data_IF_813769741937
#
_entry.id   IF_813769741937
#
_cell.length_a   1.000
_cell.length_b   1.000
_cell.length_c   1.000
_cell.angle_alpha   90.00
_cell.angle_beta   90.00
_cell.angle_gamma   90.00
#
_symmetry.space_group_name_H-M   'P 1'
#
loop_
_entity.id
_entity.type
_entity.pdbx_description
1 polymer ?
#
# COMPACT_ATOMS: atom_id res chain seq x y z
N UNK A 1 4.27 -24.79 -14.48
CA UNK A 1 3.57 -23.77 -15.39
C UNK A 1 2.92 -23.37 -14.58
N UNK A 2 2.23 -21.96 -14.81
CA UNK A 2 0.84 -21.42 -13.49
C UNK A 2 0.32 -21.91 -14.15
N UNK A 3 -0.99 -22.21 -13.38
CA UNK A 3 -2.16 -22.77 -13.77
C UNK A 3 -3.13 -21.56 -14.30
N UNK A 4 -4.12 -21.93 -15.63
CA UNK A 4 -4.82 -21.25 -16.04
C UNK A 4 -5.77 -20.58 -15.11
N UNK A 5 -6.08 -19.03 -15.09
CA UNK A 5 -6.67 -18.51 -14.27
C UNK A 5 -8.38 -18.30 -14.91
N UNK A 6 -9.23 -18.40 -14.32
CA UNK A 6 -10.85 -18.19 -14.31
C UNK A 6 -11.15 -16.57 -14.47
N UNK A 7 -11.08 -16.13 -13.51
CA UNK A 7 -11.16 -14.61 -13.53
C UNK A 7 -10.25 -13.74 -12.59
N UNK A 8 -10.20 -12.07 -13.00
CA UNK A 8 -9.52 -11.34 -11.95
C UNK A 8 -8.71 -11.80 -10.57
N UNK A 9 -10.07 -12.37 -10.25
CA UNK A 9 -9.60 -12.34 -8.66
C UNK A 9 -8.74 -13.45 -8.19
N UNK A 10 -8.39 -14.54 -9.31
CA UNK A 10 -7.21 -15.84 -8.84
C UNK A 10 -5.58 -15.39 -9.66
N UNK A 11 -6.29 -13.64 -9.93
CA UNK A 11 -4.80 -12.86 -10.42
C UNK A 11 -4.29 -12.61 -8.79
N UNK A 12 -5.60 -12.42 -8.14
CA UNK A 12 -4.39 -11.56 -6.82
C UNK A 12 -4.24 -12.40 -6.05
N UNK A 13 -2.87 -11.82 -5.48
CA UNK A 13 -1.85 -13.08 -4.55
C UNK A 13 -0.87 -13.70 -5.71
N UNK A 14 -0.04 -14.27 -4.84
CA UNK A 14 1.06 -15.53 -5.32
C UNK A 14 1.79 -14.34 -6.26
N UNK A 15 2.14 -13.19 -5.89
CA UNK A 15 3.42 -12.67 -6.15
C UNK A 15 4.91 -13.22 -5.89
N UNK A 16 5.60 -12.94 -7.06
CA UNK A 16 7.01 -13.79 -6.74
C UNK A 16 7.93 -12.65 -5.65
N UNK A 17 8.42 -13.10 -4.98
CA UNK A 17 9.29 -12.43 -4.52
C UNK A 17 11.01 -12.18 -5.29
N UNK A 18 11.29 -11.13 -5.91
CA UNK A 18 12.14 -10.47 -6.74
C UNK A 18 13.66 -10.16 -6.17
N UNK A 19 14.64 -10.84 -5.94
CA UNK A 19 16.02 -10.57 -5.35
C UNK A 19 16.14 -8.71 -6.03
N UNK A 20 16.33 -7.74 -4.93
CA UNK A 20 17.35 -6.86 -5.57
C UNK A 20 18.82 -6.93 -5.23
N UNK A 21 19.31 -6.55 -6.47
CA UNK A 21 20.92 -6.62 -6.43
C UNK A 21 21.43 -5.76 -5.66
N UNK A 22 21.60 -4.22 -6.35
CA UNK A 22 21.79 -3.88 -5.81
C UNK A 22 21.99 -2.98 -4.64
N UNK A 23 20.71 -3.49 -3.73
CA UNK A 23 20.24 -3.23 -2.36
C UNK A 23 21.11 -4.74 -1.48
N UNK A 24 21.09 -5.40 -2.07
CA UNK A 24 21.96 -6.66 -1.74
C UNK A 24 23.59 -6.58 -1.84
N UNK A 25 24.10 -5.98 -2.86
CA UNK A 25 25.68 -5.91 -2.98
C UNK A 25 26.43 -4.84 -1.63
N UNK A 26 25.30 -3.88 -1.77
CA UNK A 26 25.24 -2.88 -0.82
C UNK A 26 25.39 -3.16 0.80
N UNK A 27 24.78 -4.26 1.13
CA UNK A 27 24.40 -4.63 2.62
C UNK A 27 25.21 -5.94 2.83
N UNK A 28 25.49 -6.90 1.62
CA UNK A 28 26.10 -8.19 1.84
C UNK A 28 24.82 -8.73 2.51
N UNK A 29 23.51 -8.17 2.20
CA UNK A 29 22.64 -9.41 2.46
C UNK A 29 21.52 -10.05 1.40
N UNK A 30 20.76 -11.05 1.76
CA UNK A 30 20.07 -11.05 1.31
C UNK A 30 18.45 -10.42 0.30
N UNK A 31 18.19 -8.91 -0.02
CA UNK A 31 17.70 -8.34 -0.41
C UNK A 31 16.32 -8.70 -1.23
N UNK A 32 14.97 -8.93 -0.75
CA UNK A 32 13.82 -9.10 -1.84
C UNK A 32 12.80 -8.20 -1.36
N UNK A 33 12.33 -7.75 -2.73
CA UNK A 33 10.74 -7.20 -2.91
C UNK A 33 9.64 -8.08 -3.34
N UNK A 34 8.91 -8.49 -2.22
CA UNK A 34 7.30 -8.89 -2.77
C UNK A 34 6.45 -8.15 -3.56
N UNK A 35 6.46 -8.64 -4.86
CA UNK A 35 6.23 -8.02 -6.21
C UNK A 35 4.65 -7.85 -6.50
N UNK A 36 4.31 -6.74 -5.61
CA UNK A 36 2.53 -6.52 -5.45
C UNK A 36 2.25 -5.98 -6.47
N UNK A 37 3.32 -4.91 -7.38
CA UNK A 37 2.78 -4.59 -8.54
C UNK A 37 2.48 -5.53 -9.46
N UNK A 38 2.48 -6.89 -9.71
CA UNK A 38 1.98 -7.42 -10.48
C UNK A 38 0.54 -8.01 -9.97
N UNK A 39 -0.13 -7.34 -9.12
CA UNK A 39 -1.85 -7.91 -8.92
C UNK A 39 -2.16 -7.51 -10.12
N UNK A 40 -3.32 -7.85 -10.54
CA UNK A 40 -3.95 -7.48 -11.47
C UNK A 40 -4.33 -5.95 -11.66
N UNK A 41 -4.70 -5.49 -10.66
CA UNK A 41 -4.99 -3.96 -10.58
C UNK A 41 -4.01 -3.14 -10.45
N UNK A 42 -2.51 -3.74 -10.53
CA UNK A 42 -1.22 -3.10 -10.75
C UNK A 42 -0.95 -2.16 -9.50
N UNK A 43 -1.17 -2.92 -8.27
CA UNK A 43 -0.49 -3.05 -6.57
C UNK A 43 -1.07 -3.82 -5.38
N UNK A 44 -0.29 -3.54 -4.36
CA UNK A 44 -0.99 -4.48 -3.10
C UNK A 44 -2.11 -4.20 -2.43
N UNK A 45 -3.09 -3.00 -3.30
CA UNK A 45 -4.51 -2.65 -2.68
C UNK A 45 -5.18 -3.95 -2.93
N UNK A 46 -4.99 -4.55 -4.50
CA UNK A 46 -5.81 -5.53 -5.00
C UNK A 46 -6.32 -6.34 -3.73
N UNK A 47 -5.41 -7.03 -2.74
CA UNK A 47 -5.45 -7.53 -1.67
C UNK A 47 -6.16 -7.36 -0.79
N UNK A 48 -6.09 -6.25 -0.16
CA UNK A 48 -6.75 -5.35 0.30
C UNK A 48 -8.68 -4.99 0.29
N UNK A 49 -8.37 -4.75 -1.20
CA UNK A 49 -9.86 -4.63 -1.56
C UNK A 49 -10.53 -6.01 -1.72
N UNK A 50 -9.89 -7.02 -1.97
CA UNK A 50 -10.45 -8.42 -2.31
C UNK A 50 -10.62 -9.16 -0.30
N UNK A 51 -9.91 -8.31 0.23
CA UNK A 51 -9.97 -9.30 1.87
C UNK A 51 -11.04 -8.32 2.33
N UNK A 52 -11.50 -7.23 2.00
CA UNK A 52 -12.53 -6.18 2.55
C UNK A 52 -14.07 -6.63 1.64
N UNK A 53 -13.96 -6.94 0.47
CA UNK A 53 -15.17 -7.25 -0.24
C UNK A 53 -15.53 -9.11 0.45
N UNK A 54 -14.50 -9.47 0.15
CA UNK A 54 -14.81 -11.30 0.93
C UNK A 54 -15.51 -11.16 2.59
N UNK A 55 -15.07 -10.11 3.66
CA UNK A 55 -15.38 -9.97 4.54
C UNK A 55 -16.73 -9.83 4.86
N UNK A 56 -17.11 -8.89 3.96
CA UNK A 56 -18.60 -8.58 3.57
C UNK A 56 -19.51 -9.49 2.98
N UNK A 57 -19.25 -10.45 2.42
CA UNK A 57 -19.81 -10.84 1.89
C UNK A 57 -20.20 -12.37 2.92
N UNK A 58 -19.24 -12.83 3.35
CA UNK A 58 -19.26 -13.44 3.97
C UNK A 58 -20.30 -13.16 5.46
N UNK A 59 -20.40 -11.72 5.69
CA UNK A 59 -20.86 -11.10 7.09
C UNK A 59 -22.31 -11.05 6.09
N UNK A 60 -22.65 -11.45 4.87
CA UNK A 60 -23.80 -11.41 4.24
C UNK A 60 -24.72 -9.83 4.07
N UNK A 61 -23.31 -8.35 4.50
CA UNK A 61 -23.74 -7.06 4.00
C UNK A 61 -23.90 -7.14 2.46
N UNK A 62 -23.17 -7.73 1.58
CA UNK A 62 -23.64 -7.26 0.26
C UNK A 62 -23.81 -8.89 -0.69
N UNK A 63 -24.38 -8.19 -1.83
CA UNK A 63 -25.13 -9.39 -2.52
C UNK A 63 -24.77 -9.00 -4.01
N UNK A 64 -24.85 -9.69 -5.09
CA UNK A 64 -24.35 -9.10 -6.58
C UNK A 64 -25.69 -7.90 -6.98
N UNK A 65 -24.76 -6.86 -7.66
CA UNK A 65 -25.59 -5.82 -7.47
C UNK A 65 -25.14 -4.78 -6.67
N UNK A 66 -25.06 -4.93 -5.51
CA UNK A 66 -24.75 -4.04 -4.18
C UNK A 66 -24.10 -3.30 -4.45
N UNK A 67 -23.32 -2.30 -3.42
CA UNK A 67 -22.62 -1.03 -3.77
C UNK A 67 -21.21 -0.91 -2.44
N UNK A 68 -20.36 -1.06 -3.43
CA UNK A 68 -19.50 -0.66 -2.20
C UNK A 68 -19.13 0.84 -2.45
N UNK A 69 -18.91 1.33 -1.13
CA UNK A 69 -18.52 2.90 -0.79
C UNK A 69 -16.89 3.20 -0.29
N UNK A 70 -16.17 3.89 -0.84
CA UNK A 70 -14.57 4.06 -0.28
C UNK A 70 -14.04 5.62 -0.56
N UNK A 71 -13.57 6.05 0.81
CA UNK A 71 -12.66 7.34 0.12
C UNK A 71 -11.53 6.98 0.35
N UNK A 72 -11.08 7.42 -1.20
CA UNK A 72 -9.71 6.71 -1.17
C UNK A 72 -9.29 7.72 -2.89
N UNK A 73 -7.94 8.36 -3.15
CA UNK A 73 -7.71 9.07 -4.36
C UNK A 73 -6.76 8.26 -4.92
N UNK A 74 -6.38 6.92 -4.93
CA UNK A 74 -5.48 5.45 -4.94
C UNK A 74 -5.56 4.38 -5.26
N UNK A 75 -4.66 3.65 -5.26
CA UNK A 75 -5.16 2.23 -5.60
C UNK A 75 -6.05 1.30 -4.91
N UNK A 76 -6.66 2.03 -3.93
CA UNK A 76 -7.52 0.76 -3.00
C UNK A 76 -8.80 1.42 -3.74
N UNK A 77 -9.21 2.36 -4.85
CA UNK A 77 -10.30 2.73 -5.44
C UNK A 77 -10.42 1.62 -6.72
N UNK A 78 -9.01 1.86 -7.17
CA UNK A 78 -9.11 0.91 -8.66
C UNK A 78 -9.12 -0.34 -8.64
N UNK A 79 -8.54 -1.12 -6.93
CA UNK A 79 -8.51 -2.74 -6.70
C UNK A 79 -10.27 -2.88 -6.36
N UNK A 80 -10.98 -1.65 -5.50
CA UNK A 80 -12.45 -2.33 -4.91
C UNK A 80 -13.71 -1.88 -6.26
N UNK A 81 -12.69 -1.04 -7.51
CA UNK A 81 -13.64 -0.81 -8.70
C UNK A 81 -13.50 -2.28 -9.65
N UNK A 82 -12.18 -2.25 -9.84
CA UNK A 82 -11.88 -4.17 -10.98
C UNK A 82 -12.42 -5.17 -10.07
N UNK A 83 -12.58 -5.33 -8.70
CA UNK A 83 -13.16 -6.12 -8.35
C UNK A 83 -14.70 -6.08 -8.32
N UNK A 84 -15.01 -4.62 -8.15
CA UNK A 84 -16.74 -4.82 -8.04
C UNK A 84 -17.36 -5.26 -9.19
N UNK A 85 -16.39 -4.61 -10.79
CA UNK A 85 -16.88 -4.75 -11.58
C UNK A 85 -16.74 -6.25 -12.05
N UNK A 86 -15.78 -7.09 -11.77
CA UNK A 86 -15.76 -8.44 -11.68
C UNK A 86 -16.60 -9.50 -11.47
N UNK A 87 -17.11 -9.02 -10.61
CA UNK A 87 -18.16 -9.53 -9.19
C UNK A 87 -19.58 -9.13 -9.41
N UNK A 88 -19.79 -7.72 -10.04
CA UNK A 88 -21.25 -7.63 -10.37
C UNK A 88 -21.95 -6.49 -9.38
N UNK A 89 -20.71 -5.75 -8.77
CA UNK A 89 -21.01 -4.73 -7.75
C UNK A 89 -20.90 -3.89 -8.46
N UNK A 90 -21.04 -2.85 -7.83
CA UNK A 90 -21.29 -1.03 -8.28
C UNK A 90 -20.20 -0.53 -7.36
N UNK A 91 -19.21 0.34 -7.98
CA UNK A 91 -18.35 1.14 -7.10
C UNK A 91 -18.67 2.82 -6.44
N UNK A 92 -19.05 3.59 -5.99
CA UNK A 92 -18.44 4.86 -5.83
C UNK A 92 -17.34 5.38 -4.89
N UNK A 93 -16.22 6.03 -5.42
CA UNK A 93 -14.99 6.63 -5.12
C UNK A 93 -15.63 7.81 -4.40
N UNK A 94 -15.42 8.17 -3.09
CA UNK A 94 -15.69 9.34 -2.62
C UNK A 94 -13.39 9.92 -2.96
N UNK A 95 -13.42 10.92 -3.37
CA UNK A 95 -12.14 11.72 -3.74
C UNK A 95 -12.21 13.06 -3.26
N UNK A 96 -10.62 14.06 -2.69
CA UNK A 96 -11.19 15.45 -3.08
C UNK A 96 -10.44 15.88 -4.38
N UNK A 97 -11.00 16.80 -4.72
CA UNK A 97 -11.15 17.70 -5.96
C UNK A 97 -9.82 18.21 -6.56
N UNK A 98 -9.49 18.42 -5.54
CA UNK A 98 -7.58 18.89 -5.82
C UNK A 98 -6.75 17.52 -6.19
N UNK A 99 -6.79 16.38 -6.26
CA UNK A 99 -6.36 15.59 -6.99
C UNK A 99 -5.68 15.47 -8.67
N UNK A 100 -4.89 15.17 -8.98
CA UNK A 100 -4.81 15.15 -10.46
C UNK A 100 -5.71 14.44 -11.51
N UNK A 101 -5.74 15.19 -12.33
CA UNK A 101 -6.81 14.39 -13.46
C UNK A 101 -7.02 12.95 -13.82
N UNK A 102 -5.53 12.63 -14.02
CA UNK A 102 -5.00 11.34 -14.25
C UNK A 102 -6.01 10.56 -13.56
N UNK A 103 -5.36 10.51 -12.29
CA UNK A 103 -6.17 10.21 -10.92
C UNK A 103 -7.65 9.94 -11.25
N UNK A 104 -8.36 11.22 -11.87
CA UNK A 104 -9.90 11.14 -11.31
C UNK A 104 -10.08 10.41 -12.69
N UNK A 105 -9.81 10.30 -14.00
CA UNK A 105 -9.51 9.54 -15.11
C UNK A 105 -9.78 7.98 -15.08
N UNK A 106 -8.75 7.94 -14.41
CA UNK A 106 -8.19 6.63 -14.14
C UNK A 106 -9.36 5.58 -13.56
N UNK A 107 -10.27 6.35 -12.52
CA UNK A 107 -11.05 6.04 -11.67
C UNK A 107 -12.12 5.60 -12.66
N UNK A 108 -12.45 7.17 -13.32
CA UNK A 108 -13.85 7.00 -14.57
C UNK A 108 -13.54 5.77 -15.47
N UNK A 109 -12.50 6.09 -15.84
CA UNK A 109 -12.37 4.98 -17.41
C UNK A 109 -12.80 2.98 -16.92
N UNK A 110 -12.00 2.67 -15.25
CA UNK A 110 -12.95 1.74 -14.61
C UNK A 110 -14.00 1.20 -14.47
N UNK A 111 -15.38 2.33 -14.49
CA UNK A 111 -16.30 2.21 -14.17
C UNK A 111 -16.85 2.87 -13.35
N UNK A 112 -15.84 3.47 -11.89
CA UNK A 112 -16.43 4.27 -10.78
C UNK A 112 -17.05 5.35 -10.71
N UNK A 113 -18.16 5.06 -10.06
CA UNK A 113 -18.84 6.46 -10.02
C UNK A 113 -18.17 7.48 -8.62
N UNK A 114 -17.40 8.30 -9.15
CA UNK A 114 -16.95 9.35 -8.61
C UNK A 114 -17.14 10.69 -8.29
N UNK A 115 -17.05 10.71 -6.57
CA UNK A 115 -17.47 11.83 -6.17
C UNK A 115 -16.70 12.66 -5.70
N UNK A 116 -16.67 13.79 -5.99
CA UNK A 116 -15.62 14.95 -5.64
C UNK A 116 -15.99 15.72 -4.20
N UNK A 117 -15.01 15.89 -3.52
CA UNK A 117 -15.58 16.91 -2.49
C UNK A 117 -14.55 17.55 -2.17
N UNK A 118 -14.37 18.88 -1.58
CA UNK A 118 -13.29 20.06 -1.22
C UNK A 118 -12.37 19.16 -0.47
N UNK A 119 -11.39 19.38 -0.13
CA UNK A 119 -9.96 18.89 0.66
C UNK A 119 -9.89 19.49 1.65
N UNK A 120 -10.58 18.90 2.77
CA UNK A 120 -10.32 19.24 3.99
C UNK A 120 -9.45 18.30 5.14
N UNK A 121 -8.64 18.48 5.95
CA UNK A 121 -8.11 17.13 6.62
C UNK A 121 -8.59 16.45 7.70
N UNK A 122 -8.77 15.62 8.42
CA UNK A 122 -9.01 14.05 8.54
C UNK A 122 -9.91 14.41 10.07
N UNK A 123 -9.33 15.95 10.84
CA UNK A 123 -10.46 15.45 11.93
C UNK A 123 -11.83 16.77 11.18
N UNK A 124 -12.02 17.26 9.91
CA UNK A 124 -13.19 17.86 10.01
C UNK A 124 -14.14 16.93 9.30
N UNK A 125 -15.42 17.07 9.11
CA UNK A 125 -16.67 15.98 9.05
C UNK A 125 -16.54 16.01 7.62
N UNK A 126 -16.19 16.91 6.80
CA UNK A 126 -16.03 17.30 5.03
C UNK A 126 -15.27 16.37 4.57
N UNK A 127 -14.19 15.54 5.55
CA UNK A 127 -12.95 14.61 5.08
C UNK A 127 -13.36 13.38 4.22
N UNK A 128 -13.41 13.31 2.79
CA UNK A 128 -13.60 12.41 2.12
C UNK A 128 -13.92 10.75 2.64
N UNK A 129 -12.93 10.35 3.60
CA UNK A 129 -12.77 9.32 4.07
C UNK A 129 -14.46 9.43 5.37
N UNK A 130 -14.84 10.38 5.80
CA UNK A 130 -15.93 10.50 6.70
C UNK A 130 -17.13 11.13 5.57
N UNK A 131 -16.80 11.17 4.87
CA UNK A 131 -17.97 11.20 3.74
C UNK A 131 -18.52 10.06 3.06
N UNK A 132 -17.52 9.15 2.71
CA UNK A 132 -18.05 8.30 2.08
C UNK A 132 -18.33 7.41 3.28
N UNK A 133 -18.43 6.99 4.23
CA UNK A 133 -18.85 6.64 5.50
C UNK A 133 -20.58 6.93 5.87
N UNK A 134 -20.37 8.02 5.80
CA UNK A 134 -21.89 8.85 5.83
C UNK A 134 -22.77 8.30 4.41
N UNK A 135 -21.70 8.61 2.79
CA UNK A 135 -22.94 7.74 2.23
C UNK A 135 -23.47 6.61 2.20
N UNK A 136 -22.50 6.01 2.64
CA UNK A 136 -22.67 4.60 2.34
C UNK A 136 -23.82 4.28 3.42
N UNK A 137 -23.90 4.95 4.56
CA UNK A 137 -25.04 4.77 5.70
C UNK A 137 -26.81 5.63 4.93
N UNK A 138 -26.17 6.53 4.02
CA UNK A 138 -27.53 6.85 3.09
C UNK A 138 -28.11 6.42 2.27
N UNK A 139 -26.97 5.33 1.49
CA UNK A 139 -27.75 4.52 0.27
C UNK A 139 -28.01 2.86 0.67
N UNK A 140 -27.94 2.80 2.06
CA UNK A 140 -28.22 1.86 2.50
C UNK A 140 -29.82 1.24 2.44
N UNK A 141 -30.74 1.96 2.24
CA UNK A 141 -32.59 2.11 2.28
C UNK A 141 -32.76 2.39 0.67
N UNK A 142 -31.72 2.33 0.06
CA UNK A 142 -32.18 2.53 -1.97
C UNK A 142 -31.54 1.19 -2.54
N UNK A 143 -30.53 0.23 -1.95
CA UNK A 143 -30.00 -0.86 -2.30
C UNK A 143 -30.02 -2.37 -1.63
N UNK A 144 -31.38 -2.83 -2.09
CA UNK A 144 -31.58 -4.37 -1.21
C UNK A 144 -30.73 -5.64 -1.56
N UNK A 145 -29.26 -5.32 -2.05
CA UNK A 145 -28.55 -5.99 -2.19
C UNK A 145 -27.10 -5.37 -1.51
N UNK A 146 -27.97 -4.66 -0.97
CA UNK A 146 -26.89 -3.84 0.53
C UNK A 146 -25.76 -3.20 0.18
N UNK A 147 -25.22 -1.92 1.14
CA UNK A 147 -24.17 -1.21 0.61
C UNK A 147 -23.49 -1.24 1.64
N UNK A 148 -22.13 -2.15 1.10
CA UNK A 148 -20.95 -1.75 2.25
C UNK A 148 -20.06 0.21 2.14
N UNK A 149 -19.32 0.05 3.16
CA UNK A 149 -18.09 1.05 3.38
C UNK A 149 -17.14 0.20 3.25
N UNK A 150 -16.58 0.51 2.63
CA UNK A 150 -15.20 -1.06 2.34
C UNK A 150 -14.32 -0.33 4.01
N UNK A 151 -14.40 0.88 4.21
CA UNK A 151 -12.93 1.92 4.96
C UNK A 151 -12.10 0.98 5.49
N UNK A 152 -11.29 0.89 4.45
CA UNK A 152 -9.61 0.76 4.37
C UNK A 152 -9.00 0.34 5.67
N UNK A 153 -8.64 1.47 6.54
CA UNK A 153 -7.94 2.38 7.55
C UNK A 153 -8.35 1.51 8.68
N UNK A 154 -9.49 1.59 8.83
CA UNK A 154 -10.03 0.57 10.01
C UNK A 154 -10.86 -0.39 10.18
N UNK A 155 -11.12 -1.12 9.25
CA UNK A 155 -11.75 -2.50 8.40
C UNK A 155 -10.66 -3.56 8.82
N UNK A 156 -10.53 -4.32 10.20
CA UNK A 156 -9.23 -5.17 10.01
C UNK A 156 -9.24 -6.26 9.37
N UNK A 157 -10.25 -6.28 8.50
CA UNK A 157 -10.17 -7.43 7.47
C UNK A 157 -9.28 -6.86 6.32
N UNK A 158 -8.53 -5.51 5.88
CA UNK A 158 -7.39 -5.34 5.51
C UNK A 158 -5.95 -6.27 5.90
N UNK A 159 -6.02 -5.99 7.39
CA UNK A 159 -4.58 -6.76 7.73
C UNK A 159 -4.79 -7.97 8.06
N UNK A 160 -6.09 -8.74 8.27
CA UNK A 160 -6.31 -10.53 8.36
C UNK A 160 -6.04 -10.74 6.76
N UNK A 161 -6.12 -9.95 5.73
CA UNK A 161 -6.34 -10.67 4.62
C UNK A 161 -4.89 -10.76 4.20
N UNK A 162 -3.67 -9.39 4.42
CA UNK A 162 -2.54 -10.04 4.65
C UNK A 162 -1.97 -11.14 5.17
N UNK A 163 -2.08 -11.31 6.64
CA UNK A 163 -1.63 -12.53 7.57
C UNK A 163 -2.06 -13.90 6.84
N UNK A 164 -3.68 -14.18 6.70
CA UNK A 164 -3.79 -14.97 5.54
C UNK A 164 -3.32 -15.57 3.90
N UNK A 165 -2.66 -14.57 3.73
CA UNK A 165 -1.89 -13.97 2.03
C UNK A 165 -0.63 -14.13 2.17
N UNK A 166 -0.69 -12.89 2.27
CA UNK A 166 1.05 -12.12 1.97
C UNK A 166 2.25 -12.96 2.91
N UNK A 167 1.55 -12.97 4.37
CA UNK A 167 2.74 -13.61 5.53
C UNK A 167 2.96 -14.63 4.90
N UNK A 168 2.33 -15.45 4.45
CA UNK A 168 2.68 -17.25 4.56
C UNK A 168 3.35 -17.03 2.93
N UNK A 169 2.93 -16.42 1.89
CA UNK A 169 3.19 -16.73 0.29
C UNK A 169 5.18 -15.86 0.98
N UNK A 170 5.65 -14.73 1.43
CA UNK A 170 6.88 -14.48 1.94
C UNK A 170 7.26 -15.98 3.00
N UNK A 171 6.74 -16.35 3.80
CA UNK A 171 7.78 -17.47 4.36
C UNK A 171 7.42 -18.79 3.83
N UNK A 172 7.08 -18.90 2.83
CA UNK A 172 7.00 -19.84 2.26
C UNK A 172 7.84 -19.73 0.71
N UNK A 173 7.84 -18.84 -0.13
CA UNK A 173 8.99 -18.72 -0.91
C UNK A 173 10.46 -18.57 -0.32
N UNK A 174 10.71 -18.04 1.07
CA UNK A 174 11.76 -17.81 1.60
C UNK A 174 11.95 -19.53 2.35
N UNK A 175 11.69 -20.68 1.95
CA UNK A 175 11.71 -21.81 2.86
C UNK A 175 11.93 -21.36 4.31
N UNK A 176 11.10 -20.60 4.55
CA UNK A 176 10.86 -20.44 6.10
C UNK A 176 12.50 -19.47 6.27
N UNK A 177 13.32 -19.09 5.94
CA UNK A 177 14.02 -18.37 6.15
C UNK A 177 14.41 -16.61 6.17
N UNK A 178 13.77 -15.78 6.66
CA UNK A 178 13.09 -14.41 7.13
C UNK A 178 14.02 -14.08 8.12
N UNK A 179 15.46 -13.12 8.00
CA UNK A 179 15.35 -12.43 9.37
C UNK A 179 14.78 -11.21 9.47
N UNK A 180 14.34 -10.75 8.50
CA UNK A 180 13.44 -9.69 8.52
C UNK A 180 12.23 -8.80 7.54
N UNK A 181 11.38 -8.56 7.89
CA UNK A 181 10.16 -7.87 7.20
C UNK A 181 10.12 -5.98 7.39
N UNK A 182 10.30 -5.56 6.49
CA UNK A 182 10.14 -3.73 6.55
C UNK A 182 9.67 -3.36 5.50
N UNK A 183 8.39 -2.56 5.67
CA UNK A 183 7.48 -1.46 4.49
C UNK A 183 6.70 -0.59 5.43
N UNK A 184 6.77 0.21 4.22
CA UNK A 184 6.11 1.49 5.26
C UNK A 184 4.59 1.04 5.75
N UNK A 185 3.86 2.18 6.06
CA UNK A 185 2.34 2.05 5.93
C UNK A 185 1.77 3.16 6.00
N UNK A 186 0.59 3.06 4.68
CA UNK A 186 -0.80 3.72 4.51
C UNK A 186 -1.82 3.75 5.98
N UNK A 187 -2.44 2.69 5.34
CA UNK A 187 -3.52 2.25 6.15
C UNK A 187 -3.25 1.57 7.28
N UNK A 188 -1.99 0.09 7.18
CA UNK A 188 -1.28 -0.35 8.19
C UNK A 188 -1.67 -2.32 7.77
N UNK A 189 -2.66 -2.06 6.86
CA UNK A 189 -3.06 -3.71 6.49
C UNK A 189 -1.89 -4.60 6.55
N UNK A 190 -0.92 -4.11 5.20
CA UNK A 190 0.34 -5.47 5.03
C UNK A 190 0.88 -5.35 6.08
N UNK A 191 1.69 -4.46 6.39
CA UNK A 191 2.76 -4.63 7.53
C UNK A 191 1.99 -5.03 9.47
N UNK A 192 0.56 -4.68 9.38
CA UNK A 192 -0.15 -5.09 10.30
C UNK A 192 -0.74 -7.02 9.67
N UNK A 193 -1.10 -7.56 8.78
CA UNK A 193 -0.99 -8.57 8.94
C UNK A 193 0.06 -9.45 8.96
N UNK A 194 1.33 -9.05 7.91
CA UNK A 194 2.43 -9.64 7.58
C UNK A 194 3.43 -9.95 9.04
N UNK A 195 3.40 -8.69 9.72
CA UNK A 195 4.34 -8.87 10.85
C UNK A 195 4.08 -9.59 11.77
N UNK A 196 2.49 -10.08 12.02
CA UNK A 196 1.37 -10.93 13.26
C UNK A 196 2.23 -12.39 12.45
N UNK A 197 1.74 -12.73 11.11
CA UNK A 197 2.11 -14.03 10.54
C UNK A 197 3.54 -14.33 10.95
N UNK A 198 4.45 -13.46 10.51
CA UNK A 198 5.81 -13.67 10.49
C UNK A 198 6.33 -14.11 12.40
N UNK A 199 6.18 -13.03 13.12
CA UNK A 199 6.40 -13.28 14.32
C UNK A 199 5.36 -14.55 14.76
N UNK A 200 5.20 -14.82 14.39
CA UNK A 200 3.93 -16.26 14.94
C UNK A 200 4.78 -17.46 14.58
N UNK A 201 5.31 -17.18 13.38
CA UNK A 201 6.41 -18.25 13.22
C UNK A 201 7.89 -18.51 13.59
N UNK A 202 8.00 -17.19 13.74
CA UNK A 202 9.40 -16.89 14.60
C UNK A 202 9.67 -15.43 15.13
N UNK A 203 9.38 -15.73 16.55
CA UNK A 203 9.56 -14.25 17.32
C UNK A 203 11.05 -13.50 17.53
N UNK A 204 11.61 -14.34 16.44
CA UNK A 204 13.42 -13.69 16.06
C UNK A 204 13.14 -12.56 14.84
N UNK A 205 12.24 -12.72 13.78
CA UNK A 205 12.28 -11.93 12.95
C UNK A 205 12.07 -10.59 13.22
N UNK A 206 12.47 -9.69 12.57
CA UNK A 206 12.58 -8.20 12.95
C UNK A 206 11.94 -7.44 11.72
N UNK A 207 10.34 -6.57 12.67
CA UNK A 207 9.87 -6.00 11.74
C UNK A 207 9.80 -4.27 11.74
N UNK A 208 10.18 -4.36 10.89
CA UNK A 208 10.60 -2.81 10.62
C UNK A 208 9.65 -1.58 10.07
N UNK A 209 9.46 -0.47 10.63
CA UNK A 209 8.27 0.52 9.91
C UNK A 209 9.34 1.42 8.85
N UNK A 210 9.29 1.54 7.49
CA UNK A 210 10.17 2.58 6.97
C UNK A 210 8.89 3.62 6.46
N UNK A 211 9.13 4.53 6.82
CA UNK A 211 8.12 5.65 7.17
C UNK A 211 8.52 7.12 6.63
N UNK A 212 8.08 7.51 5.46
CA UNK A 212 8.28 8.88 5.05
C UNK A 212 8.16 10.13 5.52
N UNK A 213 9.11 10.53 5.04
CA UNK A 213 9.33 12.29 6.06
C UNK A 213 7.94 12.73 6.02
N UNK A 214 7.46 13.37 6.94
CA UNK A 214 6.03 14.09 7.22
C UNK A 214 4.74 13.27 7.65
N UNK A 215 5.20 12.08 7.38
CA UNK A 215 4.38 11.01 8.38
C UNK A 215 4.81 10.72 10.57
N UNK A 216 3.94 10.91 10.78
CA UNK A 216 3.55 10.68 12.59
C UNK A 216 3.93 9.03 12.95
N UNK A 217 4.00 8.10 12.03
CA UNK A 217 4.19 6.97 12.89
C UNK A 217 5.43 6.33 13.21
N UNK A 218 6.89 6.95 12.48
CA UNK A 218 8.22 7.07 13.20
C UNK A 218 7.88 7.62 14.46
N UNK A 219 7.64 8.57 14.62
CA UNK A 219 7.96 9.46 15.97
C UNK A 219 6.80 8.72 16.60
N UNK A 220 5.65 8.12 16.22
CA UNK A 220 4.89 7.19 17.59
C UNK A 220 5.88 5.75 17.75
N UNK A 221 6.27 5.24 16.61
CA UNK A 221 6.79 4.26 16.96
C UNK A 221 8.28 4.37 18.12
N UNK A 222 9.41 5.18 18.02
CA UNK A 222 10.01 5.69 18.53
C UNK A 222 10.01 6.45 19.71
N UNK A 223 8.84 7.45 20.46
CA UNK A 223 9.35 8.27 21.23
C UNK A 223 7.56 8.12 22.00
N UNK A 224 6.40 7.23 21.01
CA UNK A 224 5.48 7.34 21.59
C UNK A 224 4.51 8.65 21.40
N UNK A 225 4.64 9.35 20.42
CA UNK A 225 4.49 10.56 19.83
C UNK A 225 4.11 10.73 18.74
N UNK A 226 2.47 10.81 18.19
CA UNK A 226 2.03 11.37 17.04
C UNK A 226 2.99 12.26 16.24
N UNK A 227 3.42 12.78 16.36
CA UNK A 227 4.01 13.76 15.29
C UNK A 227 4.66 14.17 14.32
N UNK A 228 4.40 14.65 13.25
CA UNK A 228 4.98 14.97 11.99
C UNK A 228 5.66 15.83 11.80
N UNK A 229 6.91 15.42 10.86
CA UNK A 229 8.09 16.13 11.02
C UNK A 229 8.23 16.42 9.67
N UNK A 230 8.62 17.25 8.74
CA UNK A 230 8.90 17.57 7.25
C UNK A 230 8.08 17.24 6.08
N UNK A 231 7.95 16.72 5.63
CA UNK A 231 7.04 16.41 3.96
C UNK A 231 7.49 14.98 2.71
N UNK A 232 7.09 14.99 2.75
CA UNK A 232 6.90 13.70 1.29
C UNK A 232 6.50 13.68 0.13
N UNK A 233 6.88 13.99 -1.28
CA UNK A 233 6.39 13.95 -2.37
C UNK A 233 6.12 12.28 -2.47
N UNK A 234 6.18 10.93 -1.81
CA UNK A 234 5.59 10.26 -2.12
C UNK A 234 4.27 9.93 -1.39
N UNK A 235 3.04 9.22 -2.12
CA UNK A 235 1.76 8.92 -2.01
C UNK A 235 0.84 7.54 -1.64
N UNK A 236 0.10 7.49 -0.82
CA UNK A 236 -0.56 6.54 -0.29
C UNK A 236 0.30 5.70 1.17
N UNK A 237 1.21 6.25 1.68
CA UNK A 237 2.09 5.86 2.55
C UNK A 237 1.93 6.90 4.00
N UNK A 238 2.32 6.87 4.52
CA UNK A 238 2.58 8.00 5.96
C UNK A 238 0.98 8.18 6.44
N UNK A 239 1.01 8.29 7.46
CA UNK A 239 -0.32 8.58 8.76
C UNK A 239 0.27 9.65 9.32
N UNK A 240 -0.76 10.72 9.87
CA UNK A 240 -1.22 11.61 11.03
C UNK A 240 -1.85 10.63 12.50
N UNK A 241 -2.18 9.58 12.19
CA UNK A 241 -2.83 8.88 13.20
C UNK A 241 -2.30 6.89 12.89
N UNK A 242 -2.84 6.52 14.15
CA UNK A 242 -2.88 5.41 14.24
C UNK A 242 -4.41 4.57 14.17
N UNK A 243 -4.60 3.80 12.85
CA UNK A 243 -5.46 2.84 12.08
C UNK A 243 -5.81 1.94 12.68
N UNK A 244 -6.99 1.25 13.01
CA UNK A 244 -7.19 0.12 13.32
C UNK A 244 -6.67 -1.26 12.78
N UNK A 245 -5.96 -1.19 11.41
CA UNK A 245 -4.78 -1.96 10.38
C UNK A 245 -3.35 -1.79 11.36
N UNK A 246 -3.19 -0.91 11.71
CA UNK A 246 -1.42 -0.58 12.09
C UNK A 246 -1.79 -0.93 13.73
N UNK A 247 -2.60 -0.77 14.59
CA UNK A 247 -2.58 -1.32 15.73
C UNK A 247 -2.07 -2.66 15.80
N UNK A 248 -2.25 -3.30 14.69
CA UNK A 248 -2.52 -4.44 14.91
C UNK A 248 -0.76 -5.52 14.47
N UNK A 249 -0.40 -4.14 14.11
CA UNK A 249 1.05 -4.75 13.61
C UNK A 249 2.20 -4.93 14.96
N UNK A 250 3.12 -5.90 14.91
CA UNK A 250 4.01 -5.93 15.53
C UNK A 250 5.22 -5.37 15.08
N UNK A 251 5.64 -4.42 15.73
CA UNK A 251 6.91 -3.68 15.18
C UNK A 251 8.21 -3.52 16.30
N UNK A 252 9.40 -3.65 15.45
CA UNK A 252 10.57 -3.70 16.72
C UNK A 252 11.17 -2.59 16.79
N UNK A 253 11.30 -1.54 15.31
CA UNK A 253 11.90 -0.49 15.16
C UNK A 253 11.63 0.21 14.02
N UNK A 254 11.74 1.43 13.56
CA UNK A 254 11.15 2.25 12.89
C UNK A 254 12.25 3.21 12.07
N UNK A 255 12.41 3.30 10.67
CA UNK A 255 13.38 4.37 9.59
C UNK A 255 12.24 5.71 9.50
N UNK A 256 12.78 6.83 9.39
CA UNK A 256 12.33 8.18 8.88
C UNK A 256 13.08 8.07 7.65
N UNK A 257 12.11 8.05 6.02
CA UNK A 257 12.94 7.72 5.20
C UNK A 257 12.52 9.28 3.97
N UNK A 258 13.67 10.31 3.88
CA UNK A 258 13.32 11.50 2.83
C UNK A 258 13.28 10.97 1.50
N UNK A 259 12.67 11.98 0.77
CA UNK A 259 12.48 11.75 -0.83
C UNK A 259 14.19 11.79 -1.44
N UNK A 260 14.92 12.79 -0.37
CA UNK A 260 16.80 12.75 -0.89
C UNK A 260 16.78 11.06 -1.36
N UNK A 261 16.55 10.56 0.19
CA UNK A 261 17.34 9.11 -0.15
C UNK A 261 16.49 7.96 -0.99
N UNK A 262 15.03 7.91 -0.72
CA UNK A 262 14.29 7.11 -1.72
C UNK A 262 14.23 6.96 -3.33
N UNK A 263 14.23 8.87 -3.76
CA UNK A 263 14.06 8.82 -5.28
C UNK A 263 15.48 8.31 -6.02
N UNK A 264 16.63 8.70 -5.55
CA UNK A 264 17.33 7.84 -6.26
C UNK A 264 17.82 6.39 -6.05
N UNK A 265 17.19 5.60 -5.40
CA UNK A 265 16.51 4.28 -5.44
C UNK A 265 15.67 3.76 -6.44
N UNK A 266 15.02 4.48 -6.62
CA UNK A 266 13.97 4.30 -7.81
C UNK A 266 14.69 4.06 -9.18
N UNK A 267 15.20 5.50 -9.20
CA UNK A 267 15.82 5.65 -10.69
C UNK A 267 16.78 4.38 -11.09
N UNK A 268 17.24 4.14 -9.94
CA UNK A 268 18.54 3.50 -10.12
C UNK A 268 17.63 1.64 -10.48
N UNK A 269 16.66 1.35 -9.94
CA UNK A 269 15.49 0.41 -9.62
C UNK A 269 15.43 0.32 -11.34
N UNK A 270 14.86 1.47 -12.10
CA UNK A 270 14.42 1.35 -13.21
C UNK A 270 15.82 1.29 -14.28
N UNK A 271 16.89 1.75 -14.05
CA UNK A 271 17.70 1.94 -15.02
C UNK A 271 18.81 0.28 -14.97
N UNK A 272 18.83 0.20 -13.86
CA UNK A 272 19.68 -0.98 -13.90
C UNK A 272 19.24 -2.39 -13.46
N UNK A 273 17.99 -2.43 -12.60
CA UNK A 273 16.98 -3.80 -12.51
C UNK A 273 16.01 -4.11 -13.48
N UNK A 274 15.33 -2.98 -14.30
CA UNK A 274 14.21 -2.91 -14.94
C UNK A 274 13.13 -3.04 -14.50
N UNK A 275 12.88 -2.75 -12.53
CA UNK A 275 11.83 -2.25 -12.29
C UNK A 275 11.24 -0.70 -12.17
N UNK A 276 10.32 -0.82 -12.76
CA UNK A 276 9.66 0.60 -12.65
C UNK A 276 8.41 0.71 -12.24
N UNK A 277 8.68 1.25 -10.62
CA UNK A 277 8.13 1.34 -9.26
C UNK A 277 7.56 2.50 -8.67
N UNK A 278 6.49 2.81 -8.34
CA UNK A 278 6.46 4.04 -7.28
C UNK A 278 6.88 4.13 -6.08
N UNK A 279 6.76 5.46 -5.50
CA UNK A 279 7.75 6.47 -4.78
C UNK A 279 8.15 5.35 -3.51
N UNK A 280 6.73 5.00 -2.73
CA UNK A 280 6.65 3.92 -1.79
C UNK A 280 7.45 2.98 -1.59
N UNK A 281 7.68 2.25 -2.89
CA UNK A 281 8.70 1.40 -2.78
C UNK A 281 10.38 1.66 -2.77
N UNK A 282 10.23 3.17 -3.65
CA UNK A 282 11.86 3.34 -2.55
C UNK A 282 11.88 3.72 -1.09
N UNK A 283 11.00 4.02 -0.87
CA UNK A 283 11.09 4.24 0.94
C UNK A 283 11.25 2.90 1.27
N UNK A 284 10.16 2.03 0.97
CA UNK A 284 10.88 0.46 1.22
C UNK A 284 11.83 0.11 1.18
N UNK A 285 12.90 0.46 -0.01
CA UNK A 285 14.17 -0.59 -0.39
C UNK A 285 15.04 0.58 0.54
N UNK A 286 15.10 1.61 0.89
CA UNK A 286 15.73 2.31 1.37
C UNK A 286 15.36 1.44 2.97
N UNK A 287 14.72 1.58 3.26
CA UNK A 287 14.48 1.06 4.86
C UNK A 287 14.85 -0.22 5.05
N UNK A 288 15.02 -1.07 3.76
CA UNK A 288 15.86 -2.64 4.01
C UNK A 288 16.86 -2.34 4.06
N UNK A 289 17.58 -1.39 2.92
CA UNK A 289 18.90 -1.21 2.97
C UNK A 289 19.68 -0.76 4.40
N UNK A 290 18.69 0.02 5.20
CA UNK A 290 18.83 0.33 6.64
C UNK A 290 19.61 -0.84 7.58
N UNK A 291 18.66 -1.34 7.41
CA UNK A 291 18.39 -2.49 8.28
C UNK A 291 19.09 -3.50 8.00
N UNK A 292 19.53 -3.57 6.63
CA UNK A 292 20.83 -4.65 6.23
C UNK A 292 22.17 -4.09 6.65
N UNK A 293 22.16 -3.22 6.68
CA UNK A 293 23.55 -2.22 7.26
C UNK A 293 23.52 -2.58 8.88
N UNK A 294 22.16 -2.69 9.77
CA UNK A 294 22.15 -2.74 11.02
C UNK A 294 22.38 -4.29 11.59
N UNK A 295 21.75 -4.91 10.74
CA UNK A 295 21.81 -6.67 11.10
C UNK A 295 23.06 -6.91 10.61
N UNK A 296 23.98 -6.39 9.53
CA UNK A 296 24.88 -7.29 9.15
C UNK A 296 24.85 -8.11 8.03
N UNK A 297 25.93 -8.81 7.16
CA UNK A 297 25.72 -9.76 6.18
C UNK A 297 24.80 -10.92 6.49
N UNK A 298 24.43 -11.64 5.32
CA UNK A 298 24.00 -12.67 5.05
C UNK A 298 22.89 -12.90 5.72
N UNK A 299 22.32 -11.95 6.12
CA UNK A 299 20.32 -11.46 6.31
C UNK A 299 19.96 -11.85 4.98
N UNK A 300 18.40 -12.32 5.36
CA UNK A 300 17.69 -12.54 4.60
C UNK A 300 16.14 -11.29 4.77
N UNK A 301 16.22 -10.43 4.25
CA UNK A 301 15.27 -9.50 4.37
C UNK A 301 14.22 -8.81 3.14
N UNK A 302 13.05 -9.17 3.37
CA UNK A 302 11.49 -9.04 2.74
C UNK A 302 11.68 -7.29 2.68
N UNK A 303 10.73 -6.80 1.61
CA UNK A 303 10.00 -5.78 1.51
C UNK A 303 9.03 -5.67 0.39
N UNK A 304 8.40 -4.75 0.20
CA UNK A 304 7.16 -4.43 -0.16
C UNK A 304 7.31 -3.58 -1.23
N UNK A 305 7.53 -4.68 -3.00
CA UNK A 305 7.04 -3.28 -4.20
C UNK A 305 5.42 -2.86 -4.52
N UNK A 306 4.92 -2.11 -4.18
CA UNK A 306 3.98 -1.77 -4.10
C UNK A 306 2.77 -1.56 -4.97
N UNK A 307 3.18 -0.86 -5.70
CA UNK A 307 3.12 -0.50 -7.41
C UNK A 307 3.66 -0.02 -8.16
N UNK A 308 3.52 0.50 -9.79
CA UNK A 308 4.15 0.57 -11.03
C UNK A 308 4.35 2.62 -10.62
N UNK A 309 5.28 2.92 -11.92
CA UNK A 309 5.53 4.14 -11.92
C UNK A 309 4.42 4.99 -12.44
N UNK A 310 3.57 4.42 -13.36
CA UNK A 310 3.05 4.96 -14.08
C UNK A 310 2.07 5.70 -13.95
N UNK A 311 2.14 5.56 -12.52
CA UNK A 311 0.43 6.54 -11.80
C UNK A 311 1.07 7.74 -11.13
N UNK A 312 2.68 8.13 -11.41
CA UNK A 312 3.37 8.92 -10.91
C UNK A 312 4.50 10.01 -12.06
N UNK A 313 3.54 10.33 -12.66
CA UNK A 313 4.04 10.83 -13.97
C UNK A 313 4.51 12.31 -13.66
N UNK A 314 3.22 12.83 -13.12
CA UNK A 314 3.24 14.61 -12.81
C UNK A 314 4.13 14.88 -12.33
N UNK A 315 4.81 13.69 -10.94
CA UNK A 315 5.89 14.16 -9.86
C UNK A 315 7.07 13.40 -10.43
N UNK A 316 6.98 12.05 -10.21
CA UNK A 316 8.44 11.41 -10.23
C UNK A 316 9.31 11.53 -11.62
N UNK A 317 8.38 11.95 -12.90
CA UNK A 317 9.15 11.94 -13.94
C UNK A 317 8.75 13.46 -14.80
N UNK A 318 8.50 14.44 -13.63
CA UNK A 318 8.51 15.30 -13.78
C UNK A 318 9.85 16.12 -13.52
N UNK A 319 10.69 16.57 -14.27
CA UNK A 319 11.99 17.03 -13.65
C UNK A 319 12.08 18.74 -13.11
N UNK A 320 11.10 19.28 -13.93
CA UNK A 320 10.45 20.81 -13.44
C UNK A 320 9.89 20.48 -11.83
N UNK A 321 9.22 19.73 -11.76
CA UNK A 321 8.50 19.73 -10.76
C UNK A 321 9.36 19.12 -9.61
N UNK A 322 10.75 18.40 -9.83
CA UNK A 322 11.70 17.83 -9.06
C UNK A 322 12.65 19.15 -8.92
N UNK A 323 13.40 19.48 -9.63
CA UNK A 323 13.91 20.71 -9.68
C UNK A 323 13.27 22.04 -8.43
N UNK A 324 12.04 21.99 -8.72
CA UNK A 324 11.48 23.34 -7.67
C UNK A 324 11.27 22.80 -6.60
N UNK A 325 11.61 21.44 -5.88
CA UNK A 325 11.45 20.80 -5.06
C UNK A 325 12.68 20.51 -4.11
N UNK A 326 13.87 20.79 -5.29
CA UNK A 326 15.25 19.88 -4.52
C UNK A 326 15.83 18.89 -4.62
N UNK A 327 14.41 18.20 -5.24
CA UNK A 327 14.77 16.42 -5.46
C UNK A 327 15.72 16.05 -6.31
N UNK A 328 16.27 15.12 -6.29
CA UNK A 328 16.91 14.30 -7.39
C UNK A 328 16.25 13.94 -8.00
N UNK A 329 16.87 14.13 -9.15
CA UNK A 329 16.41 13.31 -10.82
C UNK A 329 17.78 12.86 -11.41
N UNK A 330 16.86 11.59 -12.01
CA UNK A 330 17.97 11.35 -13.29
C UNK A 330 18.60 12.03 -14.34
N UNK A 331 19.52 11.94 -14.85
CA UNK A 331 20.15 12.53 -15.73
C UNK A 331 19.39 12.31 -17.55
N UNK A 332 18.90 11.20 -17.60
CA UNK A 332 18.01 10.68 -18.71
C UNK A 332 16.37 11.12 -18.42
N UNK A 333 16.38 12.01 -17.54
CA UNK A 333 15.03 13.17 -17.43
C UNK A 333 15.14 14.33 -17.55
#
# INVERSE_FOLDING_TARGET
>A
MKKSQNNFIEGIGNTPLIKLRAASEITGCNIYGKAEYLNPGGSVKDRAALALLRDAEEKKLISKGGIIVEGTAGNTGIGLCLLGNSLGYKTIIVMNDNQTQEKKDTLKNIGADLRLVPPKPYKDDGNYVKVAGRLSEELKTSNNQGVIWANQFDNVANSKGHYETTGPEIFEQTEGQVDAFVCSSGTGGTIGGVSRYLKEKNKDIKIYLSDPTGSALYNYIKNGELKSEGGSITEGIGSSRITKNFATAKIDGAFSISDKESLPIIFDLIQNEGLSLGTSSGVNVAGAIRLGKELGPGKTIITILCDKSDRYNSKLFNKSFLQEKGLPYPNWL
#
